data_IF_631122628818
#
_entry.id   IF_631122628818
#
_cell.length_a   1.000
_cell.length_b   1.000
_cell.length_c   1.000
_cell.angle_alpha   90.00
_cell.angle_beta   90.00
_cell.angle_gamma   90.00
#
_symmetry.space_group_name_H-M   'P 1'
#
loop_
_entity.id
_entity.type
_entity.pdbx_description
1 polymer ?
#
# COMPACT_ATOMS: atom_id res chain seq x y z
N UNK A 1 -11.30 -10.19 6.67
CA UNK A 1 -11.45 -10.25 7.99
C UNK A 1 -12.61 -9.85 9.09
N UNK A 2 -13.54 -10.65 9.70
CA UNK A 2 -14.39 -10.11 10.23
C UNK A 2 -13.99 -9.07 12.00
N UNK A 3 -14.86 -8.08 11.40
CA UNK A 3 -14.88 -7.33 13.56
C UNK A 3 -15.93 -8.32 14.61
N UNK A 4 -14.93 -8.21 15.55
CA UNK A 4 -15.43 -9.07 16.72
C UNK A 4 -17.09 -8.63 16.67
N UNK A 5 -17.83 -9.19 17.06
CA UNK A 5 -19.31 -8.55 17.11
C UNK A 5 -19.46 -7.82 17.91
N UNK A 6 -18.88 -7.75 19.27
CA UNK A 6 -18.97 -6.88 20.33
C UNK A 6 -18.39 -4.88 19.58
N UNK A 7 -17.30 -5.19 18.78
CA UNK A 7 -16.82 -4.21 18.40
C UNK A 7 -17.26 -3.44 16.95
N UNK A 8 -17.94 -4.58 16.49
CA UNK A 8 -18.86 -3.51 15.27
C UNK A 8 -19.68 -2.46 15.87
N UNK A 9 -20.35 -2.10 16.94
CA UNK A 9 -21.25 -0.32 17.17
C UNK A 9 -20.14 0.19 17.12
N UNK A 10 -19.20 0.27 17.13
CA UNK A 10 -17.76 1.23 16.55
C UNK A 10 -17.74 1.79 15.61
N UNK A 11 -18.40 0.41 14.35
CA UNK A 11 -17.91 0.84 13.02
C UNK A 11 -19.96 1.01 12.33
N UNK A 12 -20.47 1.56 12.89
CA UNK A 12 -21.59 2.76 12.02
C UNK A 12 -21.57 3.49 11.98
N UNK A 13 -22.50 3.80 10.40
CA UNK A 13 -22.17 4.75 9.86
C UNK A 13 -24.15 5.42 9.20
N UNK A 14 -24.39 6.94 9.32
CA UNK A 14 -25.38 6.93 8.62
C UNK A 14 -25.22 7.17 6.96
N UNK A 15 -26.14 6.22 6.35
CA UNK A 15 -26.14 6.53 4.92
C UNK A 15 -27.99 7.33 4.46
N UNK A 16 -27.95 7.98 3.83
CA UNK A 16 -29.58 8.33 3.48
C UNK A 16 -29.13 8.69 1.69
N UNK A 17 -30.08 7.87 1.01
CA UNK A 17 -30.26 8.44 -0.30
C UNK A 17 -30.69 9.79 -0.60
N UNK A 18 -30.15 10.74 -0.98
CA UNK A 18 -30.84 12.08 -2.07
C UNK A 18 -32.22 12.72 -1.90
N UNK A 19 -33.40 13.07 -1.11
CA UNK A 19 -34.37 13.31 -1.05
C UNK A 19 -35.00 12.79 -0.13
N UNK A 20 -34.43 11.75 0.55
CA UNK A 20 -34.76 10.82 2.08
C UNK A 20 -34.83 11.90 3.03
N UNK A 21 -35.39 11.62 4.15
CA UNK A 21 -36.04 13.06 5.11
C UNK A 21 -34.95 11.55 6.43
N UNK A 22 -34.91 10.58 6.22
CA UNK A 22 -34.46 9.88 7.59
C UNK A 22 -33.23 9.54 7.78
N UNK A 23 -32.10 9.37 8.03
CA UNK A 23 -31.04 8.35 7.71
C UNK A 23 -31.08 6.87 7.90
N UNK A 24 -30.85 5.66 7.47
CA UNK A 24 -31.05 4.37 7.48
C UNK A 24 -29.21 4.03 8.31
N UNK A 25 -29.68 3.48 9.16
CA UNK A 25 -28.37 3.12 10.17
C UNK A 25 -27.47 1.73 9.54
N UNK A 26 -26.10 1.90 9.19
CA UNK A 26 -25.55 0.36 8.79
C UNK A 26 -24.32 0.46 9.86
N UNK A 27 -23.75 -0.96 9.63
CA UNK A 27 -23.25 -1.60 10.31
C UNK A 27 -21.76 -2.50 9.40
N UNK A 28 -20.78 -1.70 9.60
CA UNK A 28 -19.64 -3.14 9.24
C UNK A 28 -19.80 -3.96 9.84
N UNK A 29 -19.17 -5.48 9.41
CA UNK A 29 -18.85 -6.67 9.80
C UNK A 29 -17.94 -7.21 9.46
N UNK A 30 -16.78 -6.68 8.99
CA UNK A 30 -15.45 -6.51 8.21
C UNK A 30 -14.76 -5.13 8.71
N UNK A 31 -13.40 -5.52 8.46
CA UNK A 31 -12.51 -4.51 8.84
C UNK A 31 -12.85 -3.51 7.08
N UNK A 32 -12.69 -2.33 7.62
CA UNK A 32 -12.78 -1.52 6.13
C UNK A 32 -11.71 -0.91 5.90
N UNK A 33 -11.45 -0.23 5.04
CA UNK A 33 -9.50 -0.03 4.49
C UNK A 33 -9.41 1.24 5.25
N UNK A 34 -10.62 2.06 5.39
CA UNK A 34 -10.05 3.37 6.48
C UNK A 34 -9.37 3.62 7.88
N UNK A 35 -10.14 2.66 8.24
CA UNK A 35 -9.94 2.13 9.93
C UNK A 35 -7.88 1.87 10.10
N UNK A 36 -7.90 3.15 11.19
CA UNK A 36 -6.28 3.31 11.48
C UNK A 36 -5.82 1.71 11.67
N UNK A 37 -5.98 1.00 12.20
CA UNK A 37 -5.37 -0.15 12.77
C UNK A 37 -5.77 -1.42 11.39
N UNK A 38 -6.41 -1.15 10.12
CA UNK A 38 -6.36 -1.85 9.26
C UNK A 38 -5.18 -2.28 8.56
N UNK A 39 -4.13 -1.22 8.34
CA UNK A 39 -2.82 -2.07 7.49
C UNK A 39 -2.45 -2.98 8.61
N UNK A 40 -2.02 -2.85 10.04
CA UNK A 40 -1.55 -3.89 10.89
C UNK A 40 -2.49 -4.73 10.71
N UNK A 41 -3.85 -5.38 10.87
CA UNK A 41 -4.60 -6.25 10.67
C UNK A 41 -4.52 -7.32 9.58
N UNK A 42 -3.83 -6.36 7.92
CA UNK A 42 -3.91 -6.68 6.86
C UNK A 42 -2.42 -8.03 6.98
N UNK A 43 -1.69 -6.87 7.38
CA UNK A 43 -0.13 -7.53 7.63
C UNK A 43 -0.21 -9.07 8.66
N UNK A 44 -0.89 -8.86 9.62
CA UNK A 44 -1.55 -9.67 11.21
C UNK A 44 -1.68 -11.03 10.05
N UNK A 45 -2.76 -10.95 9.44
CA UNK A 45 -3.07 -12.23 8.32
C UNK A 45 -2.57 -12.33 7.48
N UNK A 46 -2.15 -11.74 6.41
CA UNK A 46 -1.00 -12.15 5.91
C UNK A 46 0.41 -12.90 6.35
N UNK A 47 0.90 -12.42 7.52
CA UNK A 47 1.61 -13.31 8.63
C UNK A 47 1.45 -14.47 8.61
N UNK A 48 -0.20 -14.63 9.10
CA UNK A 48 -0.64 -15.99 10.31
C UNK A 48 -0.52 -17.15 8.66
N UNK A 49 -1.15 -16.42 7.99
CA UNK A 49 -1.41 -17.20 6.36
C UNK A 49 0.27 -17.65 6.06
N UNK A 50 0.94 -16.70 6.03
CA UNK A 50 2.75 -17.67 5.83
C UNK A 50 3.34 -18.37 6.79
N UNK A 51 3.15 -18.11 8.15
CA UNK A 51 3.61 -19.05 9.42
C UNK A 51 2.98 -20.57 8.97
N UNK A 52 1.41 -20.72 8.25
CA UNK A 52 0.86 -22.03 8.16
C UNK A 52 0.43 -22.56 6.80
N UNK A 53 2.30 -21.79 6.42
CA UNK A 53 2.17 -22.46 4.76
C UNK A 53 2.96 -23.41 5.22
N UNK A 54 3.11 -23.92 3.73
CA UNK A 54 4.07 -25.17 3.99
C UNK A 54 5.38 -24.96 4.03
N UNK A 55 6.57 -25.97 4.63
CA UNK A 55 7.87 -25.61 4.79
C UNK A 55 8.71 -25.90 2.67
N UNK A 56 7.77 -25.91 2.26
CA UNK A 56 8.78 -25.96 0.94
C UNK A 56 7.78 -24.70 -0.35
N UNK A 57 7.38 -23.61 0.29
CA UNK A 57 7.37 -22.20 -0.01
C UNK A 57 8.53 -21.53 0.77
N UNK A 58 9.46 -21.71 0.93
CA UNK A 58 10.24 -21.09 1.88
C UNK A 58 10.81 -19.33 1.36
N UNK A 59 10.51 -19.26 0.23
CA UNK A 59 11.00 -17.71 -0.28
C UNK A 59 9.77 -17.40 -0.62
N UNK A 60 8.70 -17.76 -1.05
CA UNK A 60 7.74 -17.36 -0.96
C UNK A 60 7.13 -16.70 0.21
N UNK A 61 6.91 -17.25 1.88
CA UNK A 61 6.91 -17.34 3.05
C UNK A 61 7.82 -15.97 3.74
N UNK A 62 8.91 -16.26 2.71
CA UNK A 62 10.05 -15.01 3.23
C UNK A 62 9.34 -13.56 2.68
N UNK A 63 9.18 -13.38 1.68
CA UNK A 63 8.92 -12.42 0.23
C UNK A 63 7.55 -11.59 1.48
N UNK A 64 6.60 -12.75 1.57
CA UNK A 64 5.15 -12.13 2.61
C UNK A 64 5.70 -11.93 4.13
N UNK A 65 6.97 -11.96 4.64
CA UNK A 65 7.27 -11.52 5.93
C UNK A 65 8.04 -10.77 5.90
N UNK A 66 8.62 -10.57 4.91
CA UNK A 66 9.58 -9.39 5.18
C UNK A 66 9.20 -8.07 3.90
N UNK A 67 8.78 -8.36 2.66
CA UNK A 67 8.44 -7.67 1.76
C UNK A 67 6.96 -7.15 1.49
N UNK A 68 5.98 -7.29 2.69
CA UNK A 68 4.91 -6.99 2.22
C UNK A 68 4.55 -5.29 3.12
N UNK A 69 4.05 -4.74 2.62
CA UNK A 69 3.74 -3.29 3.33
C UNK A 69 2.24 -2.68 3.25
N UNK A 70 1.16 -2.94 4.14
CA UNK A 70 0.06 -2.89 4.21
C UNK A 70 -1.09 -3.58 3.75
N UNK A 71 -1.45 -3.31 2.06
CA UNK A 71 -2.19 -4.74 1.06
C UNK A 71 -1.35 -4.96 0.01
N UNK A 72 0.16 -4.12 -0.36
CA UNK A 72 1.14 -4.21 -1.39
C UNK A 72 2.22 -5.77 -0.51
N UNK A 73 2.41 -6.30 -1.49
CA UNK A 73 3.17 -7.48 -1.58
C UNK A 73 4.35 -7.05 -2.55
N UNK A 74 5.84 -7.40 -2.32
CA UNK A 74 6.56 -7.41 -4.04
C UNK A 74 7.87 -7.55 -3.78
N UNK A 75 8.79 -7.83 -4.42
CA UNK A 75 10.11 -8.23 -4.35
C UNK A 75 10.59 -8.66 -5.49
N UNK A 76 12.22 -8.24 -5.54
CA UNK A 76 13.16 -8.46 -6.78
C UNK A 76 13.62 -10.19 -7.20
N UNK A 77 13.68 -10.47 -8.00
CA UNK A 77 14.17 -11.79 -8.38
C UNK A 77 15.65 -12.16 -9.50
N UNK A 78 16.47 -13.09 -9.74
CA UNK A 78 17.28 -13.22 -10.27
C UNK A 78 16.98 -13.24 -11.82
N UNK A 79 15.62 -14.00 -11.91
CA UNK A 79 15.30 -14.71 -12.91
C UNK A 79 13.86 -14.52 -12.98
N UNK A 80 13.16 -14.40 -14.37
CA UNK A 80 11.94 -14.72 -14.90
C UNK A 80 11.09 -15.57 -14.22
N UNK A 81 11.69 -16.99 -13.96
CA UNK A 81 11.63 -18.15 -14.01
C UNK A 81 11.32 -18.42 -12.63
N UNK A 82 12.09 -17.81 -11.48
CA UNK A 82 11.67 -17.76 -10.29
C UNK A 82 11.01 -16.66 -9.96
N UNK A 83 10.53 -15.60 -10.46
CA UNK A 83 9.28 -14.34 -10.47
C UNK A 83 8.18 -15.36 -10.05
N UNK A 84 8.46 -15.75 -11.35
CA UNK A 84 6.77 -16.61 -11.79
C UNK A 84 7.00 -17.92 -10.87
N UNK A 85 7.37 -18.73 -10.62
CA UNK A 85 7.53 -19.19 -9.36
C UNK A 85 7.01 -18.85 -8.10
N UNK A 86 7.70 -17.70 -7.44
CA UNK A 86 7.22 -17.10 -6.12
C UNK A 86 5.84 -16.59 -6.25
N UNK A 87 5.64 -15.68 -7.02
CA UNK A 87 4.23 -14.86 -7.13
C UNK A 87 3.12 -15.94 -7.24
N UNK A 88 3.34 -16.97 -7.74
CA UNK A 88 2.33 -18.24 -8.00
C UNK A 88 2.13 -18.76 -6.93
N UNK A 89 3.45 -19.14 -6.00
CA UNK A 89 3.55 -20.24 -4.88
C UNK A 89 2.54 -18.66 -3.22
N UNK A 90 3.34 -17.62 -3.12
CA UNK A 90 2.61 -16.63 -2.69
C UNK A 90 0.88 -16.26 -3.21
N UNK A 91 0.36 -16.31 -4.20
CA UNK A 91 -0.89 -16.06 -4.41
C UNK A 91 -1.51 -17.49 -3.67
N UNK A 92 -0.87 -18.56 -3.90
CA UNK A 92 -1.53 -20.25 -3.01
C UNK A 92 -1.28 -19.99 -2.18
N UNK A 93 -0.51 -19.36 -1.89
CA UNK A 93 -0.67 -19.14 0.34
C UNK A 93 -1.70 -18.48 0.80
N UNK A 94 -2.10 -17.11 0.01
CA UNK A 94 -3.04 -16.32 0.33
C UNK A 94 -4.42 -17.02 0.16
N UNK A 95 -4.54 -17.30 -0.81
CA UNK A 95 -5.80 -17.99 -1.20
C UNK A 95 -6.30 -18.96 -0.13
N UNK A 96 -5.56 -20.01 0.62
CA UNK A 96 -5.86 -20.46 2.05
C UNK A 96 -7.08 -19.32 2.88
N UNK A 97 -6.37 -18.46 2.88
CA UNK A 97 -7.36 -16.79 3.34
C UNK A 97 -8.45 -16.16 2.70
N UNK A 98 -8.65 -16.57 1.72
CA UNK A 98 -9.48 -16.35 0.52
C UNK A 98 -8.53 -14.91 0.40
N UNK A 99 -7.77 -14.29 0.08
CA UNK A 99 -6.77 -13.34 -0.20
C UNK A 99 -6.92 -13.67 -1.84
N UNK A 100 -7.42 -12.82 -2.40
CA UNK A 100 -6.71 -12.78 -3.93
C UNK A 100 -6.28 -11.42 -3.75
N UNK A 101 -4.68 -12.14 -4.85
CA UNK A 101 -4.42 -10.53 -5.07
C UNK A 101 -5.17 -10.22 -6.63
N UNK A 102 -5.00 -9.01 -6.34
CA UNK A 102 -5.74 -7.89 -7.11
C UNK A 102 -4.76 -8.10 -8.63
N UNK A 103 -3.72 -7.61 -8.46
CA UNK A 103 -2.72 -7.54 -9.83
C UNK A 103 -1.51 -8.20 -9.62
N UNK A 104 -0.76 -8.21 -10.19
CA UNK A 104 1.11 -8.22 -10.52
C UNK A 104 1.74 -7.69 -11.40
N UNK A 105 2.47 -6.88 -11.22
CA UNK A 105 3.24 -6.14 -12.20
C UNK A 105 4.68 -6.56 -11.87
N UNK A 106 5.54 -6.23 -13.17
CA UNK A 106 6.76 -6.69 -13.55
C UNK A 106 7.48 -5.53 -14.15
N UNK A 107 8.43 -5.31 -14.36
CA UNK A 107 9.62 -4.84 -15.26
C UNK A 107 9.93 -5.30 -16.43
N UNK A 108 10.07 -6.95 -16.61
CA UNK A 108 10.00 -7.91 -17.10
C UNK A 108 8.81 -8.32 -18.08
N UNK A 109 8.99 -8.65 -19.50
CA UNK A 109 8.01 -9.14 -19.78
C UNK A 109 7.28 -10.78 -20.15
N UNK A 110 8.73 -11.11 -19.43
CA UNK A 110 8.51 -13.23 -19.56
C UNK A 110 8.09 -12.94 -18.13
N UNK A 111 8.06 -12.38 -17.08
CA UNK A 111 6.90 -12.42 -15.70
C UNK A 111 5.06 -11.90 -15.87
N UNK A 112 4.54 -13.05 -15.43
CA UNK A 112 3.09 -12.94 -15.47
C UNK A 112 2.95 -11.69 -14.67
N UNK A 113 1.63 -11.02 -15.48
CA UNK A 113 0.84 -9.83 -15.23
C UNK A 113 0.03 -9.63 -15.65
N UNK A 114 -1.15 -9.10 -14.99
CA UNK A 114 -2.53 -8.88 -14.55
C UNK A 114 -2.59 -7.82 -15.80
N UNK A 115 -1.97 -6.59 -15.73
CA UNK A 115 -2.12 -5.26 -16.62
C UNK A 115 -0.50 -5.23 -17.35
N UNK A 116 -1.12 -4.64 -18.45
CA UNK A 116 0.04 -3.76 -19.38
C UNK A 116 0.36 -2.34 -19.18
N UNK A 117 1.61 -1.86 -18.87
CA UNK A 117 1.41 -0.33 -18.77
C UNK A 117 2.14 0.38 -17.79
N UNK A 118 2.05 1.82 -17.10
CA UNK A 118 2.48 2.40 -16.13
C UNK A 118 1.42 1.60 -15.12
N UNK A 119 2.31 1.55 -13.46
CA UNK A 119 1.32 1.91 -12.42
C UNK A 119 1.92 2.24 -11.61
N UNK A 120 1.78 1.99 -10.02
CA UNK A 120 1.96 3.13 -8.69
C UNK A 120 2.41 1.50 -8.19
N UNK A 121 3.53 2.15 -7.91
CA UNK A 121 4.18 1.86 -5.99
C UNK A 121 4.69 2.41 -5.40
N UNK A 122 3.54 2.17 -4.31
CA UNK A 122 3.87 2.93 -2.94
C UNK A 122 3.44 4.37 -2.88
N UNK A 123 2.65 4.63 -4.01
CA UNK A 123 1.79 6.18 -4.40
C UNK A 123 2.63 6.52 -5.35
N UNK A 124 4.08 6.55 -5.64
CA UNK A 124 5.06 6.72 -6.69
C UNK A 124 4.19 6.31 -8.31
N UNK A 125 5.05 7.11 -9.42
CA UNK A 125 4.53 6.14 -10.42
C UNK A 125 5.99 5.13 -10.94
N UNK A 126 5.39 4.00 -11.57
CA UNK A 126 6.76 3.65 -11.75
C UNK A 126 6.17 2.84 -12.87
N UNK A 127 7.10 3.45 -14.21
CA UNK A 127 7.15 3.01 -15.55
C UNK A 127 7.83 1.88 -15.62
N UNK A 128 7.45 0.39 -15.74
CA UNK A 128 7.84 -0.77 -16.13
C UNK A 128 8.92 -1.10 -17.10
N UNK A 129 8.94 -0.31 -17.96
CA UNK A 129 9.16 -0.49 -19.55
C UNK A 129 11.10 -0.50 -19.33
N UNK A 130 10.98 1.27 -18.77
CA UNK A 130 12.45 1.71 -18.00
C UNK A 130 13.03 1.36 -17.09
N UNK A 131 12.07 0.79 -15.73
CA UNK A 131 12.52 0.41 -14.88
C UNK A 131 12.51 1.92 -13.87
N UNK A 132 12.02 2.65 -14.26
CA UNK A 132 12.05 4.05 -13.40
C UNK A 132 10.49 4.74 -12.48
N UNK A 133 11.43 5.50 -11.34
CA UNK A 133 10.21 5.48 -10.26
C UNK A 133 10.38 7.04 -10.52
N UNK A 134 9.36 7.44 -10.85
CA UNK A 134 8.58 9.04 -10.60
C UNK A 134 7.72 9.46 -9.91
N UNK A 135 8.35 10.76 -9.04
CA UNK A 135 7.09 11.43 -8.29
C UNK A 135 6.11 12.09 -8.85
N UNK A 136 5.13 12.01 -8.05
CA UNK A 136 4.09 13.40 -8.40
C UNK A 136 4.24 14.59 -8.29
N UNK A 137 4.62 15.26 -9.15
CA UNK A 137 5.55 16.32 -8.53
C UNK A 137 3.94 17.44 -8.97
N UNK A 138 3.02 17.34 -9.40
CA UNK A 138 1.61 17.65 -9.90
C UNK A 138 1.03 18.36 -8.75
N UNK A 139 1.33 17.20 -7.60
CA UNK A 139 0.16 17.17 -6.40
C UNK A 139 0.92 18.12 -5.55
N UNK A 140 2.23 18.56 -5.56
CA UNK A 140 3.34 19.95 -4.73
C UNK A 140 2.62 20.96 -4.99
N UNK A 141 1.69 21.94 -4.29
CA UNK A 141 1.35 23.47 -4.82
C UNK A 141 2.05 23.97 -3.71
N UNK A 142 2.18 24.73 -4.21
CA UNK A 142 2.88 25.91 -4.08
C UNK A 142 1.89 26.54 -3.09
N UNK A 143 2.54 26.47 -1.44
CA UNK A 143 1.62 27.65 -0.51
C UNK A 143 1.41 29.05 -0.38
N UNK A 144 0.81 29.88 -1.81
CA UNK A 144 1.05 30.95 -1.23
C UNK A 144 2.23 32.13 -1.56
N UNK A 145 2.58 33.06 -1.70
CA UNK A 145 3.77 33.87 -1.87
C UNK A 145 4.29 34.74 -0.31
N UNK A 146 3.64 34.55 0.57
CA UNK A 146 3.99 34.95 1.92
C UNK A 146 4.31 33.36 2.57
N UNK A 147 5.82 33.71 2.81
CA UNK A 147 6.84 33.02 3.21
C UNK A 147 6.58 33.04 4.88
N UNK A 148 6.44 31.26 5.57
CA UNK A 148 6.48 31.57 6.93
C UNK A 148 6.66 29.51 7.39
N UNK A 149 7.31 29.47 8.55
CA UNK A 149 8.24 28.16 8.67
C UNK A 149 6.58 26.84 8.63
N UNK A 150 5.97 27.38 8.87
CA UNK A 150 4.76 26.39 9.14
C UNK A 150 4.04 26.27 7.60
N UNK A 151 4.29 27.09 6.50
CA UNK A 151 4.16 26.93 5.05
C UNK A 151 4.94 26.17 4.37
N UNK A 152 6.46 26.55 4.86
CA UNK A 152 7.00 25.77 4.18
C UNK A 152 7.17 24.43 4.71
N UNK A 153 6.86 23.79 6.41
CA UNK A 153 6.30 22.60 6.72
C UNK A 153 5.51 22.45 5.70
N UNK A 154 4.15 22.90 5.41
CA UNK A 154 3.37 22.40 4.49
C UNK A 154 3.50 22.14 3.37
N UNK A 155 4.35 22.61 3.00
CA UNK A 155 4.73 22.38 1.56
C UNK A 155 6.00 21.14 1.56
N UNK A 156 7.03 20.91 2.30
CA UNK A 156 7.10 20.10 2.73
C UNK A 156 6.75 18.45 3.28
N UNK A 157 5.54 18.63 3.98
CA UNK A 157 4.92 17.74 4.45
C UNK A 157 4.03 17.03 3.54
N UNK A 158 3.72 17.63 1.83
CA UNK A 158 3.09 17.31 0.78
C UNK A 158 3.98 15.92 -0.09
N UNK A 159 6.06 15.98 -0.09
CA UNK A 159 6.46 14.79 -0.15
C UNK A 159 5.81 13.29 0.36
N UNK A 160 5.67 12.67 -0.49
CA UNK A 160 5.11 11.37 -0.10
C UNK A 160 6.08 10.47 -0.51
N UNK A 161 7.04 9.89 0.29
CA UNK A 161 8.31 9.16 0.29
C UNK A 161 8.13 7.99 1.21
N UNK A 162 7.46 6.93 1.33
CA UNK A 162 6.99 6.09 2.37
C UNK A 162 8.71 5.45 2.31
N UNK A 163 9.34 5.28 1.27
CA UNK A 163 10.69 4.20 1.41
C UNK A 163 11.70 4.78 1.01
N UNK A 164 11.77 6.07 1.39
CA UNK A 164 12.66 7.30 1.41
C UNK A 164 13.93 7.54 0.00
N UNK A 165 12.93 7.24 -1.17
CA UNK A 165 13.82 6.96 -1.97
C UNK A 165 14.39 8.80 -2.63
N UNK A 166 13.63 9.67 -2.31
CA UNK A 166 13.76 11.46 -1.98
C UNK A 166 14.44 11.79 -1.05
N UNK A 167 14.70 11.18 0.30
CA UNK A 167 15.53 11.39 1.57
C UNK A 167 16.91 12.45 1.70
N UNK A 168 17.61 11.77 0.39
CA UNK A 168 18.35 12.70 0.28
C UNK A 168 18.78 14.24 -0.18
N UNK A 169 17.25 14.45 -1.01
CA UNK A 169 16.82 15.99 -1.35
C UNK A 169 15.60 16.77 -0.36
N UNK A 170 15.18 15.86 0.27
CA UNK A 170 14.20 16.62 1.04
C UNK A 170 14.51 16.81 2.76
N UNK A 171 16.03 16.16 3.45
CA UNK A 171 16.30 16.32 4.39
C UNK A 171 16.78 17.69 4.25
N UNK A 172 17.27 18.22 3.57
CA UNK A 172 17.69 19.73 3.06
C UNK A 172 16.88 20.43 3.62
N UNK A 173 15.81 20.61 2.83
CA UNK A 173 14.46 21.45 3.60
C UNK A 173 14.03 20.82 5.01
N UNK A 174 14.37 19.91 5.25
CA UNK A 174 14.13 19.73 6.63
C UNK A 174 14.83 20.50 7.57
N UNK A 175 16.44 20.48 7.47
CA UNK A 175 17.58 20.91 7.94
C UNK A 175 17.04 22.77 8.29
N UNK A 176 16.97 23.15 6.64
CA UNK A 176 16.82 24.81 6.37
C UNK A 176 15.60 24.83 7.34
N UNK A 177 13.94 24.29 7.56
CA UNK A 177 13.33 24.46 8.31
C UNK A 177 13.23 24.61 9.49
N UNK A 178 14.35 23.47 10.42
CA UNK A 178 14.57 23.97 11.72
C UNK A 178 15.13 25.30 12.15
N UNK A 179 16.65 25.72 10.90
CA UNK A 179 16.84 26.88 11.43
C UNK A 179 15.70 28.43 11.20
N UNK A 180 14.88 28.12 10.04
CA UNK A 180 13.05 28.86 10.27
C UNK A 180 12.97 29.21 11.47
#
# INVERSE_FOLDING_TARGET
VLIHPQDQVFYRFLWRKQGEIEPTVYQWKRLNFVDKPAPDFAISCVNTLANMADTHFPEAVKDLKEHSYADDSGGSKSSSEDANRVTTEISAILAKGKFEIKAWHSNHSDVYQTEDGATTFHGHNWDKAEDEISFKKEEIKLVNKTFSKRKCLACVAQIWDPVGLVTPVSIELTIDLQEL
#
